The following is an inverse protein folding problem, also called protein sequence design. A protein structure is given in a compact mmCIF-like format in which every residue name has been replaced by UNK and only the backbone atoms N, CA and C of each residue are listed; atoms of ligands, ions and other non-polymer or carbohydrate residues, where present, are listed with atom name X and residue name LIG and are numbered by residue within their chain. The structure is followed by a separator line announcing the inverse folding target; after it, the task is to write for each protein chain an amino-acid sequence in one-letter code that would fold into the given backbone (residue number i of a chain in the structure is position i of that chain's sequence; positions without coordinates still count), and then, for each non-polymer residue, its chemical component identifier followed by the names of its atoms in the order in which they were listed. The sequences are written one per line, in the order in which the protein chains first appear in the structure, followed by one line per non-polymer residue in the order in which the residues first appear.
data_IF_764418873424
#
_entry.id   IF_764418873424
#
_cell.length_a   1.000
_cell.length_b   1.000
_cell.length_c   1.000
_cell.angle_alpha   90.00
_cell.angle_beta   90.00
_cell.angle_gamma   90.00
#
_symmetry.space_group_name_H-M   'P 1'
#
loop_
_entity.id
_entity.type
_entity.pdbx_description
1 polymer ?
#
# COMPACT_ATOMS: atom_id res chain seq x y z
N UNK A 1 -49.50 -38.07 -35.81
CA UNK A 1 -48.51 -38.45 -36.34
C UNK A 1 -47.41 -37.49 -36.73
N UNK A 2 -46.29 -36.61 -36.25
CA UNK A 2 -45.05 -36.91 -34.77
C UNK A 2 -44.70 -35.50 -34.78
N UNK A 3 -44.48 -35.09 -33.10
CA UNK A 3 -43.63 -34.34 -33.04
C UNK A 3 -42.37 -34.63 -32.94
N UNK A 4 -41.47 -33.41 -34.24
CA UNK A 4 -39.61 -33.57 -33.69
C UNK A 4 -39.23 -33.32 -32.79
N UNK A 5 -38.56 -34.21 -32.26
CA UNK A 5 -37.45 -34.16 -31.23
C UNK A 5 -36.56 -32.50 -31.31
N UNK A 6 -37.00 -32.15 -30.45
CA UNK A 6 -35.38 -31.44 -29.81
C UNK A 6 -34.60 -31.75 -29.13
N UNK A 7 -33.51 -32.37 -29.31
CA UNK A 7 -32.51 -32.89 -28.77
C UNK A 7 -31.72 -31.67 -27.87
N UNK A 8 -31.89 -31.85 -26.53
CA UNK A 8 -31.69 -31.03 -25.24
C UNK A 8 -30.57 -31.12 -25.26
N UNK A 9 -29.70 -30.15 -25.84
CA UNK A 9 -28.11 -29.87 -25.80
C UNK A 9 -27.91 -29.56 -24.19
N UNK A 10 -27.42 -30.69 -23.56
CA UNK A 10 -27.04 -30.09 -22.10
C UNK A 10 -25.56 -29.36 -22.19
N UNK A 11 -25.70 -28.39 -21.49
CA UNK A 11 -24.53 -27.30 -22.13
C UNK A 11 -23.39 -28.01 -20.88
N UNK A 12 -22.31 -28.58 -21.47
CA UNK A 12 -20.99 -28.95 -20.50
C UNK A 12 -20.22 -27.86 -20.31
N UNK A 13 -19.93 -27.59 -19.15
CA UNK A 13 -19.37 -26.72 -18.79
C UNK A 13 -18.35 -26.43 -19.32
N UNK A 14 -17.48 -25.37 -19.73
CA UNK A 14 -16.37 -24.53 -21.18
C UNK A 14 -15.14 -25.36 -19.72
N UNK A 15 -14.52 -26.27 -20.64
CA UNK A 15 -13.50 -27.06 -20.70
C UNK A 15 -12.37 -25.77 -20.56
N UNK A 16 -12.07 -25.68 -19.11
CA UNK A 16 -10.79 -24.67 -19.03
C UNK A 16 -9.71 -25.15 -19.41
N UNK A 17 -9.14 -25.24 -20.46
CA UNK A 17 -7.81 -25.22 -21.24
C UNK A 17 -6.90 -24.63 -20.02
N UNK A 18 -6.41 -25.35 -18.76
CA UNK A 18 -4.79 -24.79 -18.30
C UNK A 18 -4.23 -24.34 -19.77
N UNK A 19 -3.77 -23.45 -20.18
CA UNK A 19 -2.75 -22.63 -20.18
C UNK A 19 -1.88 -22.51 -19.52
N UNK A 20 -0.59 -23.35 -19.97
CA UNK A 20 0.81 -23.71 -19.11
C UNK A 20 0.43 -22.17 -18.86
N UNK A 21 0.78 -22.44 -17.33
CA UNK A 21 1.26 -21.05 -16.80
C UNK A 21 2.81 -20.47 -17.71
N UNK A 22 2.77 -19.35 -18.28
CA UNK A 22 4.33 -18.71 -18.73
C UNK A 22 5.20 -19.55 -17.40
N UNK A 23 6.04 -20.37 -18.03
CA UNK A 23 7.21 -20.37 -17.20
C UNK A 23 8.14 -18.69 -16.87
N UNK A 24 7.93 -18.63 -15.18
CA UNK A 24 8.56 -17.32 -14.69
C UNK A 24 10.11 -16.97 -15.15
N UNK A 25 10.42 -16.49 -16.12
CA UNK A 25 11.73 -16.10 -16.38
C UNK A 25 12.54 -16.37 -15.32
N UNK A 26 14.00 -16.47 -15.50
CA UNK A 26 14.75 -16.39 -14.34
C UNK A 26 15.19 -14.68 -13.53
N UNK A 27 14.59 -13.83 -14.37
CA UNK A 27 14.87 -12.80 -14.05
C UNK A 27 13.87 -12.65 -12.63
N UNK A 28 12.44 -12.76 -13.27
CA UNK A 28 11.34 -12.76 -12.46
C UNK A 28 11.42 -13.73 -10.80
N UNK A 29 12.03 -15.03 -11.08
CA UNK A 29 12.29 -15.60 -10.12
C UNK A 29 13.81 -14.77 -8.85
N UNK A 30 14.06 -14.42 -9.41
CA UNK A 30 15.57 -13.42 -8.73
C UNK A 30 14.65 -11.98 -8.03
N UNK A 31 13.95 -11.46 -9.05
CA UNK A 31 12.97 -10.44 -8.16
C UNK A 31 12.18 -10.93 -6.91
N UNK A 32 11.21 -12.12 -7.12
CA UNK A 32 10.68 -12.86 -6.55
C UNK A 32 11.34 -13.19 -4.89
N UNK A 33 12.67 -13.81 -5.05
CA UNK A 33 13.82 -14.12 -3.91
C UNK A 33 13.73 -13.02 -3.05
N UNK A 34 14.23 -11.63 -3.87
CA UNK A 34 14.91 -10.83 -3.33
C UNK A 34 14.29 -10.19 -2.48
N UNK A 35 12.10 -9.72 -3.04
CA UNK A 35 11.52 -9.56 -2.02
C UNK A 35 11.15 -10.52 -1.30
N UNK A 36 11.19 -11.80 -1.19
CA UNK A 36 11.15 -12.69 0.17
C UNK A 36 11.81 -12.06 1.15
N UNK A 37 13.20 -12.21 0.59
CA UNK A 37 14.03 -11.95 1.50
C UNK A 37 13.98 -10.33 2.23
N UNK A 38 13.88 -9.85 1.91
CA UNK A 38 13.25 -8.34 2.25
C UNK A 38 12.34 -8.11 3.08
N UNK A 39 11.32 -9.02 2.69
CA UNK A 39 10.28 -9.11 3.77
C UNK A 39 10.49 -9.72 4.96
N UNK A 40 11.43 -10.77 4.96
CA UNK A 40 11.77 -11.66 6.11
C UNK A 40 12.35 -10.30 7.01
N UNK A 41 13.47 -10.00 6.49
CA UNK A 41 14.18 -9.10 6.61
C UNK A 41 12.97 -7.96 7.90
N UNK A 42 12.22 -7.30 7.20
CA UNK A 42 11.49 -5.97 7.32
C UNK A 42 10.59 -6.85 8.31
N UNK A 43 10.01 -8.25 8.39
CA UNK A 43 9.33 -8.99 9.72
C UNK A 43 10.59 -8.99 10.83
N UNK A 44 11.30 -9.52 10.95
CA UNK A 44 12.64 -9.61 11.90
C UNK A 44 12.92 -7.85 12.49
N UNK A 45 12.79 -7.04 11.66
CA UNK A 45 13.08 -5.73 12.16
C UNK A 45 11.95 -5.34 13.01
N UNK A 46 10.96 -5.58 12.43
CA UNK A 46 9.16 -5.38 13.11
C UNK A 46 9.21 -6.10 14.38
N UNK A 47 9.64 -7.83 14.44
CA UNK A 47 10.01 -8.30 16.04
C UNK A 47 10.23 -8.14 16.98
N UNK A 48 11.66 -7.15 16.13
CA UNK A 48 12.71 -6.71 17.14
C UNK A 48 11.88 -5.00 17.35
N UNK A 49 11.59 -4.39 17.08
CA UNK A 49 11.08 -3.31 17.16
C UNK A 49 9.28 -3.27 18.31
N UNK A 50 9.05 -4.69 18.32
CA UNK A 50 7.84 -4.96 18.82
C UNK A 50 7.79 -5.53 20.17
N UNK A 51 9.34 -5.48 20.74
CA UNK A 51 9.65 -5.97 21.63
C UNK A 51 8.72 -4.43 23.35
N UNK A 52 9.00 -3.40 22.44
CA UNK A 52 9.18 -2.48 23.45
C UNK A 52 8.24 -0.63 22.34
N UNK A 53 7.59 -1.16 21.57
CA UNK A 53 6.27 -0.16 20.63
C UNK A 53 5.16 0.49 21.22
N UNK A 54 5.46 1.60 21.66
CA UNK A 54 3.58 2.10 21.79
C UNK A 54 3.20 2.03 20.80
N UNK A 55 1.87 1.56 21.21
CA UNK A 55 0.70 1.52 20.30
C UNK A 55 0.22 3.13 19.96
N UNK A 56 0.09 4.01 18.73
CA UNK A 56 -0.38 5.37 18.67
C UNK A 56 -1.51 5.14 17.26
N UNK A 57 -3.03 5.38 18.15
CA UNK A 57 -3.92 5.51 17.50
C UNK A 57 -4.35 7.00 16.96
N UNK A 58 -4.78 7.46 15.26
CA UNK A 58 -4.59 8.40 14.88
C UNK A 58 -5.90 8.24 14.21
N UNK A 59 -6.73 9.21 14.05
CA UNK A 59 -7.78 8.94 13.22
C UNK A 59 -7.16 10.45 12.53
N UNK A 60 -7.87 9.84 10.80
CA UNK A 60 -7.21 11.01 9.96
C UNK A 60 -8.04 11.44 9.16
N UNK A 61 -8.02 13.29 8.62
CA UNK A 61 -8.92 13.21 7.55
C UNK A 61 -8.84 13.48 6.42
N UNK A 62 -9.88 12.16 5.42
CA UNK A 62 -9.49 12.40 4.45
C UNK A 62 -9.36 13.43 3.26
N UNK A 63 -9.78 14.35 3.48
CA UNK A 63 -9.51 15.87 2.60
C UNK A 63 -8.57 16.69 3.40
N UNK A 64 -7.90 16.10 4.16
CA UNK A 64 -6.77 16.94 5.05
C UNK A 64 -5.64 15.81 5.10
N UNK A 65 -5.63 14.54 4.39
CA UNK A 65 -4.72 13.39 4.62
C UNK A 65 -3.02 14.06 5.00
N UNK A 66 -2.57 14.88 3.52
CA UNK A 66 -1.17 15.03 3.67
C UNK A 66 -0.72 15.85 4.60
N UNK A 67 -1.31 17.26 5.06
CA UNK A 67 -1.01 17.86 6.53
C UNK A 67 -1.01 17.26 7.61
N UNK A 68 -1.95 16.54 7.68
CA UNK A 68 -2.18 15.16 9.34
C UNK A 68 -1.07 14.61 8.97
N UNK A 69 -0.41 13.79 8.29
CA UNK A 69 0.43 12.65 8.03
C UNK A 69 1.88 13.32 8.11
N UNK A 70 2.11 14.83 7.43
CA UNK A 70 3.04 15.45 7.72
C UNK A 70 3.70 15.99 8.35
N UNK A 71 2.80 16.26 9.28
CA UNK A 71 2.84 17.12 10.94
C UNK A 71 3.11 15.53 11.78
N UNK A 72 2.39 14.66 11.53
CA UNK A 72 2.22 13.19 12.62
C UNK A 72 4.01 13.10 12.35
N UNK A 73 3.90 12.84 11.24
CA UNK A 73 5.97 12.52 11.04
C UNK A 73 6.94 12.95 10.86
N UNK A 74 6.30 14.26 11.53
CA UNK A 74 8.06 15.52 12.29
C UNK A 74 8.25 15.24 13.16
N UNK A 75 7.34 14.42 14.46
CA UNK A 75 7.79 13.43 15.37
C UNK A 75 8.73 12.54 15.03
N UNK A 76 9.97 12.41 15.46
CA UNK A 76 11.08 11.79 15.12
C UNK A 76 10.91 10.17 15.93
N UNK A 77 10.16 9.94 16.99
CA UNK A 77 9.87 8.62 17.80
C UNK A 77 8.30 8.34 16.77
N UNK A 78 7.79 8.70 15.92
CA UNK A 78 6.82 8.15 15.57
C UNK A 78 7.21 6.62 14.55
N UNK A 79 8.15 6.57 14.49
CA UNK A 79 9.14 5.19 13.54
C UNK A 79 9.64 4.37 14.78
N UNK A 80 9.28 4.88 16.07
CA UNK A 80 9.21 3.51 17.10
C UNK A 80 8.01 3.08 17.94
N UNK A 81 6.89 3.23 16.88
CA UNK A 81 5.64 2.85 17.49
C UNK A 81 4.73 2.54 16.43
N UNK A 82 3.78 1.52 16.99
CA UNK A 82 3.15 0.72 15.91
C UNK A 82 1.43 1.76 15.62
N UNK A 83 1.67 2.41 14.52
CA UNK A 83 0.43 3.05 14.13
C UNK A 83 -0.38 2.71 13.58
N UNK A 84 -1.75 2.57 14.21
CA UNK A 84 -2.95 2.48 13.78
C UNK A 84 -3.83 3.26 13.41
N UNK A 85 -4.34 3.84 12.02
CA UNK A 85 -4.94 4.41 10.96
C UNK A 85 -5.74 4.07 10.61
N UNK A 86 -6.93 5.31 11.07
CA UNK A 86 -8.58 5.10 10.36
C UNK A 86 -8.92 6.90 9.95
N UNK A 87 -10.09 6.28 9.28
CA UNK A 87 -10.31 7.67 8.99
C UNK A 87 -11.56 8.18 9.78
N UNK A 88 -11.56 9.67 9.95
CA UNK A 88 -12.37 10.49 10.95
C UNK A 88 -13.70 9.89 10.18
N UNK A 89 -14.47 9.16 11.36
CA UNK A 89 -16.55 9.10 11.38
C UNK A 89 -16.81 8.28 10.15
N UNK A 90 -15.58 7.05 10.07
CA UNK A 90 -15.14 6.05 9.63
C UNK A 90 -15.44 4.52 10.25
N UNK A 91 -16.32 3.46 10.70
CA UNK A 91 -15.78 2.40 11.66
C UNK A 91 -15.23 1.47 10.85
N UNK A 92 -14.00 1.72 10.48
CA UNK A 92 -13.53 1.03 9.83
C UNK A 92 -11.54 0.75 10.41
N UNK A 93 -10.86 -0.47 10.76
CA UNK A 93 -10.06 -0.75 11.49
C UNK A 93 -8.77 -1.77 10.76
N UNK A 94 -7.78 -1.68 10.95
CA UNK A 94 -7.06 -3.10 10.15
C UNK A 94 -6.01 -2.37 9.24
N UNK A 95 -5.21 -3.51 8.87
CA UNK A 95 -4.23 -3.41 7.42
C UNK A 95 -4.71 -2.61 6.50
N UNK A 96 -5.68 -2.72 6.11
CA UNK A 96 -6.48 -2.73 4.71
C UNK A 96 -6.58 -0.87 5.08
N UNK A 97 -7.23 -0.49 5.85
CA UNK A 97 -7.53 0.50 6.22
C UNK A 97 -6.16 1.46 6.55
N UNK A 98 -5.35 1.11 6.61
CA UNK A 98 -3.79 1.63 7.15
C UNK A 98 -3.39 1.41 5.38
N UNK A 99 -3.41 0.91 5.26
CA UNK A 99 -3.14 1.11 3.58
C UNK A 99 -3.68 2.12 2.81
N UNK A 100 -4.84 1.80 2.89
CA UNK A 100 -5.82 2.95 2.30
C UNK A 100 -5.31 4.06 2.62
N UNK A 101 -5.35 4.81 3.90
CA UNK A 101 -4.69 5.96 4.38
C UNK A 101 -3.42 6.35 3.82
N UNK A 102 -2.65 5.67 3.38
CA UNK A 102 -1.57 5.51 3.22
C UNK A 102 -1.69 6.38 1.72
N UNK A 103 -2.76 5.01 0.50
CA UNK A 103 -2.66 5.89 -0.98
C UNK A 103 -3.72 6.95 -1.30
N UNK A 104 -4.54 7.30 -0.35
CA UNK A 104 -5.01 8.49 -0.08
C UNK A 104 -3.85 9.66 -0.09
N UNK A 105 -2.99 9.52 0.62
CA UNK A 105 -2.25 10.22 1.01
C UNK A 105 -0.61 10.43 -0.18
N UNK A 106 -0.56 9.61 -0.87
CA UNK A 106 0.46 9.57 -1.73
C UNK A 106 -0.30 10.47 -2.67
N UNK A 107 -1.83 9.83 -3.30
CA UNK A 107 -2.73 10.37 -4.48
C UNK A 107 -2.59 11.42 -4.65
N UNK A 108 -2.58 12.37 -2.93
CA UNK A 108 -3.45 13.88 -3.05
C UNK A 108 -1.15 14.28 -3.25
N UNK A 109 -0.62 13.47 -2.48
CA UNK A 109 0.70 14.33 -2.07
C UNK A 109 1.26 14.33 -3.72
N UNK A 110 1.41 13.52 -4.32
CA UNK A 110 1.86 12.94 -5.51
C UNK A 110 1.06 14.66 -6.39
N UNK A 111 0.03 14.52 -6.88
CA UNK A 111 -1.08 15.71 -7.35
C UNK A 111 -0.60 16.73 -6.92
N UNK A 112 -0.24 17.01 -5.55
CA UNK A 112 -0.05 18.41 -5.26
C UNK A 112 1.41 19.17 -5.36
N UNK A 113 2.78 18.04 -5.30
CA UNK A 113 3.79 18.30 -4.92
C UNK A 113 4.66 17.67 -5.78
N UNK A 114 4.23 17.13 -7.07
CA UNK A 114 5.04 15.83 -7.58
C UNK A 114 4.90 16.79 -9.21
N UNK A 115 5.88 16.54 -10.26
CA UNK A 115 5.70 16.73 -11.52
C UNK A 115 6.25 15.64 -12.08
N UNK A 116 5.84 15.26 -13.43
CA UNK A 116 5.70 14.24 -14.17
C UNK A 116 4.64 12.77 -14.58
N UNK A 117 4.57 12.29 -15.27
CA UNK A 117 3.93 11.18 -15.80
C UNK A 117 4.02 9.85 -15.49
N UNK A 118 4.90 9.37 -16.04
CA UNK A 118 5.67 8.19 -15.76
C UNK A 118 6.55 7.72 -14.78
N UNK A 119 7.41 9.00 -14.43
CA UNK A 119 8.18 8.97 -13.00
C UNK A 119 7.79 10.47 -12.54
N UNK A 120 8.09 9.89 -10.89
CA UNK A 120 7.66 11.50 -10.44
C UNK A 120 9.11 12.06 -9.52
N UNK A 121 8.97 13.91 -9.77
CA UNK A 121 9.92 13.90 -9.10
C UNK A 121 9.34 15.39 -8.08
N UNK A 122 10.31 15.64 -6.76
CA UNK A 122 9.40 16.65 -6.65
C UNK A 122 9.43 17.91 -7.30
N UNK A 123 8.55 18.59 -7.12
CA UNK A 123 7.99 20.26 -8.13
C UNK A 123 9.20 21.33 -7.72
N UNK A 124 9.77 22.13 -8.45
CA UNK A 124 10.67 22.99 -8.00
C UNK A 124 9.80 24.51 -7.33
N UNK A 125 9.31 23.85 -5.64
CA UNK A 125 8.57 24.62 -5.42
C UNK A 125 9.03 24.43 -3.99
N UNK A 126 8.53 25.84 -3.55
CA UNK A 126 8.98 26.60 -1.53
C UNK A 126 7.83 25.74 -0.89
N UNK A 127 7.04 25.06 -1.72
CA UNK A 127 5.78 24.40 -0.36
C UNK A 127 5.89 23.23 0.12
N UNK A 128 7.49 22.85 0.32
CA UNK A 128 7.74 21.53 0.83
C UNK A 128 8.82 22.78 1.93
N UNK A 129 8.78 22.26 3.45
CA UNK A 129 10.01 22.58 4.14
C UNK A 129 10.93 21.14 3.83
N UNK A 130 12.36 21.67 4.81
CA UNK A 130 13.49 20.35 5.41
C UNK A 130 12.54 19.57 6.02
N UNK A 131 11.31 20.65 7.12
CA UNK A 131 11.41 19.28 7.75
C UNK A 131 10.18 18.28 6.81
N UNK A 132 9.65 18.70 5.76
CA UNK A 132 8.64 17.84 5.40
C UNK A 132 8.85 16.87 4.43
N UNK A 133 10.37 16.87 3.81
CA UNK A 133 11.33 16.02 3.41
C UNK A 133 11.79 15.14 4.49
N UNK A 134 12.36 15.54 5.52
CA UNK A 134 12.61 14.69 6.52
C UNK A 134 11.27 13.61 6.77
N UNK A 135 10.05 14.24 7.13
CA UNK A 135 8.90 13.81 7.28
C UNK A 135 8.13 12.61 6.44
N UNK A 136 8.58 13.00 5.41
CA UNK A 136 8.27 12.32 4.17
C UNK A 136 9.28 10.95 3.83
N UNK A 137 10.65 11.07 4.13
CA UNK A 137 12.05 9.80 4.47
C UNK A 137 11.15 8.72 5.23
N UNK A 138 11.03 9.53 6.75
CA UNK A 138 9.95 8.43 7.68
C UNK A 138 9.14 8.02 7.35
N UNK A 139 8.26 8.43 6.63
CA UNK A 139 6.92 7.79 6.07
C UNK A 139 7.09 6.82 5.29
N UNK A 140 8.14 6.77 4.37
CA UNK A 140 8.29 5.95 3.13
C UNK A 140 9.23 4.84 4.30
N UNK A 141 10.14 4.76 4.92
CA UNK A 141 10.33 3.89 6.16
C UNK A 141 9.28 3.44 6.77
N UNK A 142 8.27 4.31 7.39
CA UNK A 142 7.63 3.39 8.32
C UNK A 142 6.41 2.33 7.90
N UNK A 143 5.74 3.23 6.57
CA UNK A 143 4.77 2.34 5.96
C UNK A 143 5.12 0.88 5.56
N UNK A 144 6.23 0.27 5.53
CA UNK A 144 6.73 -0.85 5.61
C UNK A 144 7.00 -1.83 6.54
N UNK A 145 6.60 -1.37 7.73
CA UNK A 145 7.06 -1.98 8.88
C UNK A 145 5.33 -2.20 9.59
#
# INVERSE_FOLDING_TARGET
MKPQDLDEVQPRPPVQLLEDDPEISSVEQVTIQTLEELNVKREMAAKALLINHSVMVREVNRHNCVNELLSLYKDQNIVNCKLLLSFQGEDAAGDGVRREVYSVFWDNFVSSYCEGCSHFTFSVSAALSQDDFVAIGRLLSHQYI
#
